data_IF_286832297471
#
_entry.id   IF_286832297471
#
_cell.length_a   1.000
_cell.length_b   1.000
_cell.length_c   1.000
_cell.angle_alpha   90.00
_cell.angle_beta   90.00
_cell.angle_gamma   90.00
#
_symmetry.space_group_name_H-M   'P 1'
#
loop_
_entity.id
_entity.type
_entity.pdbx_description
1 polymer ?
#
# COMPACT_ATOMS: atom_id res chain seq x y z
N UNK A 1 -87.74 -15.51 -9.32
CA UNK A 1 -86.49 -14.99 -10.06
C UNK A 1 -85.39 -14.59 -9.22
N UNK A 2 -84.05 -15.37 -9.24
CA UNK A 2 -82.92 -15.02 -8.13
C UNK A 2 -81.91 -14.37 -8.83
N UNK A 3 -81.69 -12.93 -8.44
CA UNK A 3 -80.45 -11.92 -8.90
C UNK A 3 -78.87 -12.40 -7.99
N UNK A 4 -78.36 -13.44 -8.79
CA UNK A 4 -77.31 -13.19 -8.35
C UNK A 4 -76.15 -12.67 -8.52
N UNK A 5 -75.86 -11.92 -7.29
CA UNK A 5 -74.46 -11.01 -7.11
C UNK A 5 -73.73 -11.61 -7.47
N UNK A 6 -72.63 -10.96 -7.91
CA UNK A 6 -70.99 -11.44 -8.46
C UNK A 6 -70.12 -10.84 -7.76
N UNK A 7 -69.60 -10.97 -6.24
CA UNK A 7 -68.64 -10.54 -5.61
C UNK A 7 -67.47 -10.14 -6.74
N UNK A 8 -66.41 -9.58 -7.41
CA UNK A 8 -65.55 -9.23 -8.09
C UNK A 8 -64.49 -9.05 -6.78
N UNK A 9 -63.41 -9.94 -6.47
CA UNK A 9 -62.51 -9.37 -5.83
C UNK A 9 -61.08 -9.07 -6.77
N UNK A 10 -60.86 -7.77 -6.64
CA UNK A 10 -59.94 -7.37 -7.14
C UNK A 10 -58.68 -7.39 -6.41
N UNK A 11 -57.94 -8.53 -6.97
CA UNK A 11 -56.70 -8.42 -5.78
C UNK A 11 -55.23 -7.55 -6.35
N UNK A 12 -55.63 -6.34 -4.93
CA UNK A 12 -54.34 -5.57 -5.56
C UNK A 12 -52.86 -6.09 -5.13
N UNK A 13 -51.81 -6.15 -6.55
CA UNK A 13 -50.52 -6.82 -6.48
C UNK A 13 -49.82 -5.53 -5.93
N UNK A 14 -49.38 -5.36 -5.15
CA UNK A 14 -48.32 -4.39 -4.50
C UNK A 14 -46.83 -4.52 -4.99
N UNK A 15 -46.35 -4.35 -5.87
CA UNK A 15 -44.86 -4.72 -5.85
C UNK A 15 -44.35 -3.76 -5.27
N UNK A 16 -43.78 -4.27 -3.91
CA UNK A 16 -42.85 -3.85 -3.32
C UNK A 16 -41.49 -3.48 -4.25
N UNK A 17 -40.55 -2.74 -4.74
CA UNK A 17 -39.52 -2.29 -5.47
C UNK A 17 -38.72 -2.09 -4.18
N UNK A 18 -38.07 -3.05 -3.74
CA UNK A 18 -36.91 -3.19 -2.79
C UNK A 18 -35.78 -2.57 -3.46
N UNK A 19 -34.98 -1.66 -3.30
CA UNK A 19 -34.13 -1.05 -4.16
C UNK A 19 -32.86 -1.35 -2.80
N UNK A 20 -32.49 -2.26 -3.61
CA UNK A 20 -30.88 -2.43 -2.96
C UNK A 20 -30.23 -1.53 -3.12
N UNK A 21 -29.97 -0.78 -2.62
CA UNK A 21 -28.88 0.15 -2.87
C UNK A 21 -27.65 -0.29 -2.50
N UNK A 22 -26.83 -1.19 -3.44
CA UNK A 22 -25.42 -1.72 -3.55
C UNK A 22 -24.48 -0.70 -2.96
N UNK A 23 -23.90 -0.48 -1.64
CA UNK A 23 -23.01 0.47 -1.09
C UNK A 23 -21.76 -0.35 -1.65
N UNK A 24 -20.81 0.35 -2.84
CA UNK A 24 -20.40 -0.40 -3.01
C UNK A 24 -18.96 -0.02 -1.72
N UNK A 25 -18.66 -0.95 -1.28
CA UNK A 25 -17.24 -1.42 -0.19
C UNK A 25 -16.57 -0.85 -0.88
N UNK A 26 -15.58 0.28 -0.64
CA UNK A 26 -14.62 0.59 -1.44
C UNK A 26 -13.45 -0.48 -0.45
N UNK A 27 -13.09 -1.53 -1.54
CA UNK A 27 -12.50 -2.45 -1.34
C UNK A 27 -10.92 -1.71 -1.71
N UNK A 28 -10.16 -0.95 -0.58
CA UNK A 28 -9.14 -0.90 -1.00
C UNK A 28 -7.59 -1.14 -0.43
N UNK A 29 -6.79 -1.37 -1.26
CA UNK A 29 -5.85 -2.74 -0.68
C UNK A 29 -4.46 -1.55 -0.13
N UNK A 30 -3.73 -2.22 0.28
CA UNK A 30 -2.55 -1.43 1.53
C UNK A 30 -1.11 -1.89 0.29
N UNK A 31 -0.30 -1.52 0.41
CA UNK A 31 1.34 -1.90 -0.10
C UNK A 31 2.58 -0.79 0.68
N UNK A 32 3.00 -1.12 1.42
CA UNK A 32 3.92 -1.25 2.33
C UNK A 32 5.68 -1.38 1.51
N UNK A 33 6.28 -0.17 1.29
CA UNK A 33 7.66 0.13 1.08
C UNK A 33 8.50 0.98 1.97
N UNK A 34 9.90 0.06 2.12
CA UNK A 34 10.87 0.70 2.51
C UNK A 34 11.79 1.19 1.46
N UNK A 35 12.28 2.28 1.24
CA UNK A 35 13.42 2.77 -0.05
C UNK A 35 14.38 3.64 0.11
N UNK A 36 15.16 4.26 1.65
CA UNK A 36 15.33 4.96 1.94
C UNK A 36 14.72 6.12 2.90
N UNK A 37 14.73 7.41 3.27
CA UNK A 37 14.15 8.46 3.70
C UNK A 37 12.47 8.57 2.77
N UNK A 38 11.88 8.70 3.71
CA UNK A 38 10.30 8.16 3.16
C UNK A 38 9.86 9.53 3.09
N UNK A 39 10.18 10.49 3.28
CA UNK A 39 9.97 11.84 2.23
C UNK A 39 10.35 11.65 0.65
N UNK A 40 11.19 11.41 0.56
CA UNK A 40 11.74 10.95 -0.64
C UNK A 40 10.36 9.50 -1.61
N UNK A 41 10.32 9.23 -0.52
CA UNK A 41 9.20 7.56 -1.52
C UNK A 41 7.96 8.43 -1.10
N UNK A 42 7.10 9.34 -0.46
CA UNK A 42 5.76 9.53 -0.29
C UNK A 42 5.29 9.96 -1.59
N UNK A 43 6.31 11.07 -1.92
CA UNK A 43 5.81 12.09 -3.32
C UNK A 43 5.29 11.40 -4.63
N UNK A 44 6.22 10.17 -4.96
CA UNK A 44 6.04 9.85 -6.13
C UNK A 44 4.95 9.05 -6.16
N UNK A 45 4.21 7.93 -5.28
CA UNK A 45 3.17 7.41 -5.13
C UNK A 45 1.76 8.56 -4.89
N UNK A 46 2.06 9.20 -3.84
CA UNK A 46 0.82 10.88 -3.97
C UNK A 46 0.31 10.89 -5.52
N UNK A 47 0.87 10.91 -6.49
CA UNK A 47 0.57 11.81 -7.72
C UNK A 47 0.01 10.75 -8.66
N UNK A 48 0.05 9.28 -8.17
CA UNK A 48 -0.63 8.39 -8.99
C UNK A 48 -1.92 8.17 -9.18
N UNK A 49 -2.76 8.49 -9.95
CA UNK A 49 -4.33 7.90 -10.17
C UNK A 49 -4.49 6.26 -9.62
N UNK A 50 -5.46 6.65 -8.59
CA UNK A 50 -5.64 5.00 -8.00
C UNK A 50 -5.16 5.10 -6.88
N UNK A 51 -4.25 5.81 -5.84
CA UNK A 51 -3.18 5.86 -5.24
C UNK A 51 -4.93 7.03 -4.16
N UNK A 52 -5.30 6.43 -2.78
CA UNK A 52 -5.99 7.20 -2.00
C UNK A 52 -5.22 8.15 -0.74
N UNK A 53 -4.11 7.26 -0.57
CA UNK A 53 -3.25 7.81 0.80
C UNK A 53 -1.70 7.17 0.94
N UNK A 54 -0.97 7.99 1.16
CA UNK A 54 0.50 7.45 1.42
C UNK A 54 0.87 8.20 2.68
N UNK A 55 1.04 7.27 3.92
CA UNK A 55 1.46 7.46 4.91
C UNK A 55 3.10 7.21 5.43
N UNK A 56 3.78 8.33 5.92
CA UNK A 56 5.46 7.91 6.04
C UNK A 56 5.25 7.41 7.56
N UNK A 57 6.17 6.69 7.73
CA UNK A 57 6.02 5.96 9.03
C UNK A 57 7.26 4.49 9.22
N UNK A 58 7.00 3.75 10.00
CA UNK A 58 7.96 3.20 10.49
C UNK A 58 7.63 1.69 10.70
N UNK A 59 8.42 0.26 10.33
CA UNK A 59 8.21 -0.86 10.04
C UNK A 59 9.33 -1.89 10.27
N UNK A 60 9.13 -3.20 10.83
CA UNK A 60 9.77 -3.96 10.45
C UNK A 60 10.74 -4.31 11.93
N UNK A 61 10.97 -3.00 12.56
CA UNK A 61 11.47 -3.32 14.15
C UNK A 61 11.13 -4.25 15.28
N UNK A 62 11.53 -4.56 16.57
CA UNK A 62 11.21 -4.56 17.20
C UNK A 62 10.60 -3.83 18.41
N UNK A 63 11.06 -2.35 18.26
CA UNK A 63 10.56 -1.13 19.47
C UNK A 63 9.21 -1.44 18.99
N UNK A 64 8.44 -1.03 20.00
CA UNK A 64 6.98 -0.91 20.49
C UNK A 64 7.15 0.63 20.44
N UNK A 65 6.01 1.05 19.89
CA UNK A 65 5.76 3.05 19.07
C UNK A 65 6.97 3.73 19.59
N UNK A 66 7.71 3.19 18.03
CA UNK A 66 9.15 4.20 18.19
C UNK A 66 8.74 5.51 17.99
N UNK A 67 9.73 6.39 17.62
CA UNK A 67 9.71 7.60 17.09
C UNK A 67 10.41 7.98 15.96
N UNK A 68 10.51 9.26 15.61
CA UNK A 68 11.60 9.89 14.86
C UNK A 68 13.00 9.47 15.16
N UNK A 69 13.61 10.44 16.44
CA UNK A 69 14.57 10.13 16.96
C UNK A 69 15.42 8.64 17.12
N UNK A 70 14.22 7.89 17.62
CA UNK A 70 14.64 6.54 18.06
C UNK A 70 15.26 5.97 16.74
N UNK A 71 14.21 5.90 15.58
CA UNK A 71 14.46 5.19 14.42
C UNK A 71 15.93 5.64 13.80
N UNK A 72 15.57 7.07 13.53
CA UNK A 72 17.44 7.98 12.99
C UNK A 72 18.51 7.62 13.65
N UNK A 73 18.59 7.44 14.82
CA UNK A 73 19.44 6.85 15.56
C UNK A 73 20.05 5.50 15.74
N UNK A 74 19.25 4.82 15.05
CA UNK A 74 19.30 3.30 15.08
C UNK A 74 19.12 2.28 15.99
N UNK A 75 19.19 0.92 15.82
CA UNK A 75 19.06 -0.17 17.18
C UNK A 75 17.65 -0.17 17.23
N UNK A 76 16.40 0.23 16.64
CA UNK A 76 15.65 -0.40 16.54
C UNK A 76 14.79 -1.07 15.51
N UNK A 77 15.26 -1.41 14.84
CA UNK A 77 15.34 -2.60 13.62
C UNK A 77 13.89 -1.95 12.69
N UNK A 78 13.75 -0.74 12.89
CA UNK A 78 12.33 -0.31 11.76
C UNK A 78 13.36 0.32 10.85
N UNK A 79 12.91 0.51 10.08
CA UNK A 79 12.80 1.01 8.58
C UNK A 79 12.02 2.04 8.23
N UNK A 80 12.58 3.25 7.99
CA UNK A 80 11.71 3.82 7.42
C UNK A 80 10.92 3.75 5.92
N UNK A 81 9.67 4.30 6.22
CA UNK A 81 8.35 3.49 5.16
C UNK A 81 7.40 4.13 5.08
N UNK A 82 6.89 3.91 3.84
CA UNK A 82 5.38 4.53 3.43
C UNK A 82 4.68 2.70 2.86
N UNK A 83 3.55 3.87 4.03
CA UNK A 83 1.99 2.63 3.79
C UNK A 83 0.98 3.08 2.77
N UNK A 84 0.55 2.54 1.48
CA UNK A 84 -0.35 3.63 0.47
C UNK A 84 -1.47 2.34 0.70
N UNK A 85 -2.29 3.51 0.51
CA UNK A 85 -3.20 3.10 0.52
C UNK A 85 -4.01 3.48 -1.53
N UNK A 86 -4.70 1.85 -1.69
CA UNK A 86 -4.54 2.39 -2.82
C UNK A 86 -6.34 1.64 -3.84
N UNK A 87 -6.84 1.82 -4.54
CA UNK A 87 -8.02 1.15 -5.48
C UNK A 87 -7.33 0.24 -6.43
N UNK A 88 -7.33 -0.78 -5.97
CA UNK A 88 -7.16 -1.96 -6.82
C UNK A 88 -7.80 -2.08 -8.76
N UNK A 89 -8.81 -1.85 -8.24
CA UNK A 89 -10.04 -1.04 -9.32
C UNK A 89 -9.05 0.17 -10.94
N UNK A 90 -8.33 0.87 -10.18
CA UNK A 90 -7.77 1.94 -10.78
C UNK A 90 -5.96 1.54 -10.83
N UNK A 91 -5.57 0.73 -10.17
CA UNK A 91 -4.30 1.01 -9.94
C UNK A 91 -3.64 -0.62 -9.59
N UNK A 92 -2.94 -0.88 -10.44
CA UNK A 92 -2.41 -2.83 -10.17
C UNK A 92 -0.98 -2.58 -8.88
N UNK A 93 -1.23 -3.09 -8.51
CA UNK A 93 0.57 -3.72 -7.43
C UNK A 93 1.81 -3.53 -8.19
N UNK A 94 1.60 -4.16 -8.85
CA UNK A 94 2.68 -3.96 -10.31
C UNK A 94 3.50 -2.91 -10.88
N UNK A 95 2.26 -2.03 -10.83
CA UNK A 95 2.62 -0.53 -11.21
C UNK A 95 3.75 0.21 -10.04
N UNK A 96 2.70 0.18 -8.58
CA UNK A 96 3.17 0.48 -7.57
C UNK A 96 4.69 0.25 -7.44
N UNK A 97 4.80 -1.25 -8.13
CA UNK A 97 6.07 -2.30 -7.84
C UNK A 97 6.88 -1.15 -8.68
N UNK A 98 6.72 -0.62 -10.00
CA UNK A 98 7.45 -0.13 -10.98
C UNK A 98 8.04 1.13 -10.64
N UNK A 99 7.24 1.73 -9.50
CA UNK A 99 7.73 3.26 -9.02
C UNK A 99 8.39 3.12 -8.25
N UNK A 100 8.46 2.07 -7.18
CA UNK A 100 9.39 1.83 -5.96
C UNK A 100 10.75 1.52 -6.48
N UNK A 101 11.00 0.55 -7.33
CA UNK A 101 12.20 0.13 -8.19
C UNK A 101 13.09 1.93 -9.10
N UNK A 102 12.09 2.46 -9.23
CA UNK A 102 12.99 3.72 -9.75
C UNK A 102 13.20 4.62 -8.54
N UNK A 103 12.63 4.55 -7.84
CA UNK A 103 13.21 5.03 -6.52
C UNK A 103 14.29 5.23 -5.80
N UNK A 104 15.22 3.80 -5.79
CA UNK A 104 15.74 3.28 -5.07
C UNK A 104 17.09 2.57 -5.38
N UNK A 105 18.09 2.48 -5.27
CA UNK A 105 19.18 1.30 -5.51
C UNK A 105 18.98 0.20 -5.13
N UNK A 106 18.13 -0.90 -5.73
CA UNK A 106 18.01 -2.37 -4.59
C UNK A 106 19.33 -3.08 -4.69
N UNK A 107 20.61 -2.50 -4.94
CA UNK A 107 21.99 -3.57 -4.89
C UNK A 107 22.71 -2.69 -3.52
N UNK A 108 22.07 -1.43 -2.75
CA UNK A 108 22.87 -1.12 -1.71
C UNK A 108 22.57 -1.45 -0.42
N UNK A 109 23.48 -2.14 0.00
CA UNK A 109 22.80 -2.85 1.44
C UNK A 109 22.86 -1.50 2.81
N UNK A 110 23.23 -0.86 2.72
CA UNK A 110 23.65 0.38 3.43
C UNK A 110 23.00 1.39 3.78
N UNK A 111 21.75 1.20 2.95
CA UNK A 111 20.78 2.75 2.94
C UNK A 111 20.73 3.44 1.40
N UNK A 112 20.59 4.25 1.47
CA UNK A 112 20.07 4.95 0.30
C UNK A 112 20.64 6.27 -0.21
N UNK A 113 21.37 6.56 -1.18
CA UNK A 113 22.21 7.24 -1.84
C UNK A 113 23.04 8.42 -0.52
N UNK A 114 22.37 9.44 0.03
CA UNK A 114 22.88 10.11 1.39
C UNK A 114 22.60 9.41 2.42
N UNK A 115 21.39 8.75 2.55
CA UNK A 115 20.86 8.58 3.72
C UNK A 115 21.35 7.43 4.30
N UNK A 116 22.34 7.24 5.47
CA UNK A 116 22.99 5.74 5.05
C UNK A 116 22.42 5.20 7.03
N UNK A 117 22.06 4.23 6.79
CA UNK A 117 22.29 3.38 8.34
C UNK A 117 21.22 2.04 8.06
N UNK A 118 20.77 1.07 8.33
CA UNK A 118 20.11 -0.28 8.69
C UNK A 118 18.58 0.27 8.46
N UNK A 119 18.08 1.31 9.08
CA UNK A 119 16.76 2.45 9.04
C UNK A 119 16.39 2.92 7.41
N UNK A 120 17.84 2.53 6.60
CA UNK A 120 16.84 3.57 5.22
C UNK A 120 17.53 2.24 3.67
N UNK A 121 17.22 1.35 4.53
CA UNK A 121 17.85 -0.06 3.33
C UNK A 121 16.39 -0.12 3.21
N UNK A 122 16.14 -1.26 1.85
CA UNK A 122 15.26 -1.36 1.16
C UNK A 122 14.64 -3.17 1.39
N UNK A 123 13.39 -2.54 1.41
CA UNK A 123 11.70 -3.61 1.76
C UNK A 123 10.59 -3.23 1.25
N UNK A 124 10.49 -4.77 1.02
CA UNK A 124 8.93 -4.58 0.34
C UNK A 124 7.90 -5.44 1.32
N UNK A 125 7.36 -5.10 1.91
CA UNK A 125 5.92 -5.35 3.09
C UNK A 125 4.77 -6.40 2.48
N UNK A 126 4.83 -7.26 2.02
CA UNK A 126 3.81 -7.81 1.35
C UNK A 126 2.14 -8.17 2.45
N UNK A 127 0.98 -7.43 1.90
CA UNK A 127 0.11 -7.75 3.05
C UNK A 127 -0.55 -8.63 2.38
N UNK A 128 -0.71 -9.35 1.38
CA UNK A 128 -1.15 -11.25 0.44
C UNK A 128 -0.07 -11.99 -0.35
N UNK A 129 -0.77 -12.84 -0.44
CA UNK A 129 0.20 -13.55 -1.18
C UNK A 129 0.41 -13.67 -2.67
N UNK A 130 -0.65 -13.14 -3.03
CA UNK A 130 -0.78 -12.35 -4.81
C UNK A 130 0.65 -11.15 -4.52
N UNK A 131 0.25 -10.51 -3.93
CA UNK A 131 1.57 -9.50 -3.27
C UNK A 131 3.05 -10.03 -3.37
N UNK A 132 3.19 -10.95 -2.81
CA UNK A 132 4.35 -11.32 -2.20
C UNK A 132 4.97 -12.24 -3.58
N UNK A 133 4.19 -13.03 -4.64
CA UNK A 133 4.82 -13.42 -5.87
C UNK A 133 4.79 -12.03 -6.82
N UNK A 134 4.04 -11.34 -6.44
CA UNK A 134 4.50 -10.25 -7.98
C UNK A 134 5.65 -9.89 -7.48
N UNK A 135 6.07 -9.37 -5.95
CA UNK A 135 7.21 -8.87 -6.01
C UNK A 135 8.10 -9.42 -6.33
N UNK A 136 8.12 -11.18 -5.83
CA UNK A 136 9.21 -11.92 -6.21
C UNK A 136 9.08 -11.77 -8.25
N UNK A 137 8.89 -11.39 -8.69
CA UNK A 137 8.59 -11.88 -10.08
C UNK A 137 9.29 -10.36 -10.68
N UNK A 138 9.35 -9.14 -9.84
CA UNK A 138 8.98 -8.02 -10.02
C UNK A 138 10.82 -7.97 -9.99
N UNK A 139 11.37 -8.57 -8.97
CA UNK A 139 12.80 -8.89 -9.03
C UNK A 139 13.49 -9.98 -10.06
N UNK A 140 12.82 -10.87 -10.05
CA UNK A 140 13.13 -11.29 -11.71
C UNK A 140 13.32 -10.95 -13.05
N UNK A 141 12.46 -10.06 -13.34
CA UNK A 141 12.63 -9.13 -14.18
C UNK A 141 13.28 -7.66 -14.15
N UNK A 142 13.79 -7.36 -13.01
CA UNK A 142 14.77 -6.69 -13.04
C UNK A 142 16.09 -7.04 -12.59
N UNK A 143 16.41 -8.49 -12.19
CA UNK A 143 17.98 -9.06 -12.36
C UNK A 143 18.03 -9.22 -13.90
N UNK A 144 16.64 -10.02 -15.14
CA UNK A 144 16.70 -10.08 -16.30
C UNK A 144 17.16 -8.69 -17.07
N UNK A 145 17.12 -7.31 -16.78
CA UNK A 145 17.76 -6.48 -17.53
C UNK A 145 18.91 -6.33 -18.14
N UNK A 146 19.83 -6.85 -16.73
CA UNK A 146 21.52 -6.87 -16.81
C UNK A 146 21.98 -5.26 -16.30
N UNK A 147 20.82 -4.13 -15.62
CA UNK A 147 21.20 -2.89 -15.30
C UNK A 147 21.92 -2.85 -14.29
N UNK A 148 21.58 -4.05 -13.61
CA UNK A 148 22.80 -4.09 -12.26
C UNK A 148 23.80 -5.10 -12.10
N UNK A 149 24.97 -4.14 -11.97
CA UNK A 149 26.10 -5.42 -11.99
C UNK A 149 26.51 -6.08 -10.45
N UNK A 150 25.49 -6.09 -9.65
CA UNK A 150 25.24 -6.21 -8.39
C UNK A 150 24.07 -6.93 -7.96
N UNK A 151 23.85 -7.92 -6.89
CA UNK A 151 22.83 -8.51 -6.49
C UNK A 151 21.91 -7.28 -6.17
N UNK A 152 20.42 -7.86 -6.46
CA UNK A 152 19.56 -7.13 -5.86
C UNK A 152 19.61 -7.93 -4.11
N UNK A 153 19.40 -6.88 -2.91
CA UNK A 153 19.48 -6.99 -1.71
C UNK A 153 18.54 -6.79 -1.04
N UNK A 154 16.95 -5.85 -1.72
CA UNK A 154 15.64 -5.34 -1.11
C UNK A 154 15.29 -6.97 -0.80
N UNK A 155 14.68 -6.89 0.78
CA UNK A 155 13.93 -7.64 0.95
C UNK A 155 12.44 -7.79 0.70
N UNK A 156 12.19 -9.41 0.75
CA UNK A 156 10.40 -9.31 0.55
C UNK A 156 10.01 -10.19 1.84
N UNK A 157 9.29 -9.58 2.88
CA UNK A 157 9.06 -9.57 3.81
C UNK A 157 7.10 -9.96 4.30
N UNK A 158 6.76 -10.44 5.22
CA UNK A 158 5.68 -10.03 6.05
C UNK A 158 5.00 -8.98 6.11
N UNK A 159 3.98 -7.94 5.72
CA UNK A 159 3.78 -6.78 6.18
C UNK A 159 3.53 -7.04 8.13
N UNK A 160 4.68 -6.57 9.14
CA UNK A 160 4.42 -6.29 10.45
C UNK A 160 3.32 -5.26 10.59
N UNK A 161 3.26 -4.76 11.63
CA UNK A 161 2.55 -3.30 12.07
C UNK A 161 3.97 -2.63 11.78
N UNK A 162 2.39 -1.31 11.45
CA UNK A 162 3.31 -0.11 10.75
C UNK A 162 3.19 0.92 11.95
N UNK A 163 3.53 1.80 12.21
CA UNK A 163 3.58 2.94 13.06
C UNK A 163 3.16 4.26 12.59
N UNK A 164 2.55 4.73 12.43
CA UNK A 164 2.63 6.04 11.65
C UNK A 164 3.51 6.92 12.19
N UNK A 165 4.48 7.74 11.40
CA UNK A 165 5.56 8.49 11.79
C UNK A 165 4.46 9.91 12.09
N UNK A 166 5.24 10.95 12.96
CA UNK A 166 4.81 11.85 13.44
C UNK A 166 4.26 13.13 12.07
N UNK A 167 3.51 13.53 12.44
CA UNK A 167 2.52 14.53 11.44
C UNK A 167 3.23 15.75 10.68
N UNK A 168 4.39 16.38 11.66
CA UNK A 168 5.12 16.90 10.66
C UNK A 168 6.08 16.39 9.88
N UNK A 169 6.22 14.91 9.26
CA UNK A 169 6.76 13.80 8.42
C UNK A 169 5.47 13.50 7.09
N UNK A 170 4.38 13.73 7.57
CA UNK A 170 3.52 13.52 6.34
C UNK A 170 3.31 14.39 5.33
N UNK A 171 3.11 14.44 4.37
CA UNK A 171 2.81 15.42 3.38
C UNK A 171 3.87 16.52 3.19
N UNK A 172 5.35 16.23 2.88
CA UNK A 172 6.66 17.03 3.27
C UNK A 172 6.60 17.79 2.58
N UNK A 173 6.58 17.35 0.85
CA UNK A 173 6.60 17.85 0.14
C UNK A 173 5.03 19.17 -0.64
N UNK A 174 4.38 19.46 0.06
CA UNK A 174 3.38 19.52 0.16
C UNK A 174 3.43 21.26 0.81
N UNK A 175 4.21 20.82 1.98
CA UNK A 175 4.34 22.23 2.58
C UNK A 175 5.44 23.50 2.33
#
# INVERSE_FOLDING_TARGET
MIVKNIFIIGIFFFLVFVHLSSFAQNNYAKATFAGGCFWCMEHPFEKLEGVVDVVSGYTGGHKESPNYKEVSAGGTGHLEAIQILYDPSKIFYSELLDVFWRQIDPTDPGGQFVDRGDQYTTAIFYHSEEQRVSAKKSIKELEKTGMFNKPIVTKIQKAPKFYKAEDYHQDYHKK
#
